data_IF_731504348419
#
_entry.id   IF_731504348419
#
_cell.length_a   1.000
_cell.length_b   1.000
_cell.length_c   1.000
_cell.angle_alpha   90.00
_cell.angle_beta   90.00
_cell.angle_gamma   90.00
#
_symmetry.space_group_name_H-M   'P 1'
#
loop_
_entity.id
_entity.type
_entity.pdbx_description
1 polymer ?
#
# COMPACT_ATOMS: atom_id res chain seq x y z
N UNK A 1 10.80 10.83 1.12
CA UNK A 1 11.66 10.25 1.44
C UNK A 1 12.53 9.64 0.61
N UNK A 2 13.48 8.87 0.54
CA UNK A 2 13.49 8.34 -0.80
C UNK A 2 13.07 7.02 -0.78
N UNK A 3 12.20 6.66 0.11
CA UNK A 3 11.20 5.54 0.03
C UNK A 3 9.86 6.21 0.05
N UNK A 4 8.81 5.69 -0.82
CA UNK A 4 7.88 6.62 -1.07
C UNK A 4 6.65 5.32 -1.06
N UNK A 5 6.70 4.13 -0.61
CA UNK A 5 5.56 3.05 -0.56
C UNK A 5 6.68 2.12 -0.17
N UNK A 6 5.86 0.79 0.78
CA UNK A 6 6.59 -0.02 1.24
C UNK A 6 5.82 -1.47 0.70
N UNK A 7 6.10 -2.45 0.44
CA UNK A 7 5.39 -3.43 0.24
C UNK A 7 5.34 -4.95 0.74
N UNK A 8 5.43 -5.19 2.14
CA UNK A 8 5.76 -6.19 2.37
C UNK A 8 5.30 -7.13 3.37
N UNK A 9 5.27 -7.98 2.04
CA UNK A 9 4.34 -9.67 2.30
C UNK A 9 4.87 -10.49 3.06
N UNK A 10 4.32 -11.20 4.28
CA UNK A 10 5.19 -12.15 4.69
C UNK A 10 5.12 -13.54 4.58
N UNK A 11 6.80 -14.20 4.40
CA UNK A 11 6.51 -15.71 3.57
C UNK A 11 6.77 -16.93 4.17
N UNK A 12 7.16 -16.50 5.23
CA UNK A 12 7.47 -17.49 6.42
C UNK A 12 7.38 -17.20 7.77
N UNK A 13 7.32 -17.98 8.75
CA UNK A 13 7.14 -17.83 10.77
C UNK A 13 8.38 -18.04 11.08
N UNK A 14 9.36 -17.74 10.77
CA UNK A 14 11.10 -17.82 10.96
C UNK A 14 10.73 -16.36 12.23
N UNK A 15 11.61 -16.89 13.16
CA UNK A 15 11.65 -15.42 14.13
C UNK A 15 12.75 -14.58 13.57
N UNK A 16 13.53 -14.66 12.96
CA UNK A 16 14.41 -13.86 12.33
C UNK A 16 13.37 -13.03 11.15
N UNK A 17 12.71 -13.65 10.74
CA UNK A 17 11.94 -13.06 9.65
C UNK A 17 10.97 -12.56 10.06
N UNK A 18 10.24 -12.58 11.09
CA UNK A 18 9.05 -11.41 11.86
C UNK A 18 9.99 -10.78 12.48
N UNK A 19 11.17 -10.81 13.00
CA UNK A 19 11.56 -9.64 13.53
C UNK A 19 12.23 -8.34 12.66
N UNK A 20 12.89 -9.01 11.50
CA UNK A 20 12.95 -7.79 10.39
C UNK A 20 11.49 -7.33 9.78
N UNK A 21 10.96 -8.14 9.86
CA UNK A 21 9.58 -7.68 9.21
C UNK A 21 9.14 -6.83 9.93
N UNK A 22 9.16 -6.64 11.40
CA UNK A 22 8.19 -6.37 12.34
C UNK A 22 9.28 -4.68 12.01
N UNK A 23 10.75 -4.59 11.46
CA UNK A 23 11.57 -3.31 11.86
C UNK A 23 10.94 -2.55 10.40
N UNK A 24 10.68 -3.36 9.67
CA UNK A 24 10.58 -2.81 8.38
C UNK A 24 9.30 -1.73 8.44
N UNK A 25 8.05 -2.47 9.01
CA UNK A 25 6.77 -2.01 9.02
C UNK A 25 6.83 -1.08 9.81
N UNK A 26 7.73 -0.98 11.36
CA UNK A 26 8.02 -0.04 12.07
C UNK A 26 8.67 1.43 11.46
N UNK A 27 9.48 1.10 10.57
CA UNK A 27 9.84 1.78 10.23
C UNK A 27 9.38 2.65 9.05
N UNK A 28 8.51 1.75 8.12
CA UNK A 28 7.45 2.58 7.70
C UNK A 28 6.15 3.40 8.08
N UNK A 29 6.06 2.91 9.29
CA UNK A 29 5.09 3.79 10.19
C UNK A 29 5.75 5.15 10.86
N UNK A 30 7.03 5.21 11.15
CA UNK A 30 7.40 6.09 11.89
C UNK A 30 8.23 7.52 10.63
N UNK A 31 8.01 6.52 9.65
CA UNK A 31 8.48 7.93 8.34
C UNK A 31 6.58 8.53 7.68
N UNK A 32 5.73 7.69 8.25
CA UNK A 32 4.71 7.83 7.61
C UNK A 32 4.44 7.62 6.28
N UNK A 33 4.84 6.65 5.83
CA UNK A 33 4.97 6.22 4.99
C UNK A 33 4.14 5.14 4.30
N UNK A 34 3.23 4.77 3.36
CA UNK A 34 2.29 4.17 3.13
C UNK A 34 2.86 2.57 2.73
N UNK A 35 2.29 1.63 3.41
CA UNK A 35 2.61 0.51 3.78
C UNK A 35 1.10 -0.57 3.07
N UNK A 36 1.64 -1.42 2.59
CA UNK A 36 1.00 -2.35 2.24
C UNK A 36 1.40 -3.86 2.36
N UNK A 37 0.50 -4.72 3.42
CA UNK A 37 1.08 -6.41 3.60
C UNK A 37 0.32 -7.29 3.17
N UNK A 38 -1.04 -6.86 2.46
CA UNK A 38 -1.58 -7.90 1.91
C UNK A 38 -1.24 -7.89 0.65
N UNK A 39 -1.01 -9.65 -0.12
CA UNK A 39 -0.81 -10.08 -1.23
C UNK A 39 -2.06 -9.63 -2.53
N UNK A 40 -3.24 -9.86 -1.66
CA UNK A 40 -4.16 -9.37 -2.75
C UNK A 40 -4.44 -7.90 -3.01
N UNK A 41 -4.29 -7.41 -2.02
CA UNK A 41 -3.82 -5.81 -1.79
C UNK A 41 -3.11 -5.35 -2.99
N UNK A 42 -1.72 -5.98 -2.67
CA UNK A 42 -0.74 -5.35 -3.35
C UNK A 42 -1.08 -5.83 -4.88
N UNK A 43 -1.41 -7.20 -5.58
CA UNK A 43 -1.98 -7.57 -6.59
C UNK A 43 -3.01 -6.37 -7.42
N UNK A 44 -3.88 -6.37 -6.86
CA UNK A 44 -4.79 -5.30 -7.61
C UNK A 44 -4.05 -3.80 -7.50
N UNK A 45 -3.19 -3.01 -6.22
CA UNK A 45 -3.30 -2.07 -6.52
C UNK A 45 -2.05 -2.03 -7.85
N UNK A 46 -1.02 -2.76 -8.17
CA UNK A 46 -0.37 -2.83 -9.31
C UNK A 46 -1.39 -3.13 -10.24
N UNK A 47 -2.23 -3.96 -10.64
CA UNK A 47 -3.59 -4.29 -11.59
C UNK A 47 -3.54 -2.46 -12.05
N UNK A 48 -4.19 -2.14 -11.06
CA UNK A 48 -4.66 -0.88 -11.17
C UNK A 48 -3.91 0.32 -11.64
N UNK A 49 -2.64 0.25 -11.25
CA UNK A 49 -1.60 1.27 -11.71
C UNK A 49 -0.94 0.95 -12.66
N UNK A 50 -1.12 -0.39 -12.65
CA UNK A 50 -0.54 -0.65 -14.76
C UNK A 50 -1.40 0.08 -15.98
N UNK A 51 -2.48 0.01 -15.73
CA UNK A 51 -4.14 -0.35 -16.34
C UNK A 51 -4.31 1.25 -16.46
N UNK A 52 -4.35 2.25 -15.41
CA UNK A 52 -4.39 3.81 -15.50
C UNK A 52 -3.35 4.40 -16.45
N UNK A 53 -3.64 5.16 -17.03
CA UNK A 53 -2.66 6.12 -17.34
C UNK A 53 -2.94 7.91 -16.79
N UNK A 54 -1.52 8.47 -16.78
CA UNK A 54 -1.46 9.75 -15.89
C UNK A 54 -3.00 10.44 -16.34
N UNK A 55 -3.49 10.76 -17.79
CA UNK A 55 -4.32 11.51 -17.64
C UNK A 55 -5.93 11.17 -17.67
N UNK A 56 -5.73 9.76 -17.37
CA UNK A 56 -7.09 9.65 -16.82
C UNK A 56 -7.23 9.67 -15.34
N UNK A 57 -6.27 9.94 -14.41
CA UNK A 57 -6.18 10.45 -13.02
C UNK A 57 -6.92 11.89 -12.86
N UNK A 58 -8.22 11.79 -12.72
CA UNK A 58 -8.71 12.86 -12.41
C UNK A 58 -8.97 13.37 -11.06
N UNK A 59 -9.06 14.28 -10.74
CA UNK A 59 -9.15 14.77 -9.38
C UNK A 59 -10.79 15.30 -9.06
N UNK A 60 -11.30 13.60 -8.26
CA UNK A 60 -12.92 13.86 -8.29
C UNK A 60 -13.30 14.83 -6.94
N UNK A 61 -14.32 15.49 -7.07
CA UNK A 61 -15.12 16.02 -5.72
C UNK A 61 -15.12 14.68 -4.64
N UNK A 62 -15.03 15.15 -3.38
CA UNK A 62 -14.92 14.41 -2.14
C UNK A 62 -16.19 14.02 -2.08
N UNK A 63 -17.79 14.44 -2.69
CA UNK A 63 -19.02 13.74 -2.48
C UNK A 63 -19.31 13.27 -3.34
N UNK A 64 -18.66 13.05 -4.26
CA UNK A 64 -18.55 11.57 -4.81
C UNK A 64 -18.45 10.45 -4.70
N UNK A 65 -17.39 10.56 -3.33
CA UNK A 65 -16.54 9.57 -2.68
C UNK A 65 -18.17 8.89 -1.74
N UNK A 66 -18.56 9.71 -1.37
CA UNK A 66 -19.81 9.67 0.00
C UNK A 66 -20.97 9.01 -0.44
N UNK A 67 -21.05 8.78 -1.92
CA UNK A 67 -22.97 8.16 -2.41
C UNK A 67 -22.09 6.51 -2.88
N UNK A 68 -21.28 5.57 -1.93
CA UNK A 68 -21.19 4.49 -1.88
C UNK A 68 -21.94 3.61 -0.88
N UNK A 69 -21.91 4.39 -0.02
CA UNK A 69 -22.84 4.28 1.26
C UNK A 69 -24.36 4.64 1.73
N UNK A 70 -25.15 3.87 0.78
CA UNK A 70 -26.27 4.85 1.46
C UNK A 70 -27.38 3.48 0.85
#
# INVERSE_FOLDING_TARGET
GKIDLVINIPKNIEREELDNDYLIRRTAVDFNTPLITNLQLAKRFVEAISSTQLEDLQVKNWDEYGNYCI
#
